data_IF_675646890337
#
_entry.id   IF_675646890337
#
_cell.length_a   1.000
_cell.length_b   1.000
_cell.length_c   1.000
_cell.angle_alpha   90.00
_cell.angle_beta   90.00
_cell.angle_gamma   90.00
#
_symmetry.space_group_name_H-M   'P 1'
#
loop_
_entity.id
_entity.type
_entity.pdbx_description
1 polymer ?
#
# COMPACT_ATOMS: atom_id res chain seq x y z
N UNK A 1 25.38 19.63 21.74
CA UNK A 1 25.09 18.34 20.92
C UNK A 1 24.41 17.41 21.41
N UNK A 2 23.33 17.23 21.90
CA UNK A 2 22.45 15.95 22.89
C UNK A 2 23.12 14.86 22.34
N UNK A 3 23.29 13.81 23.46
CA UNK A 3 23.90 12.80 22.97
C UNK A 3 23.02 11.86 22.26
N UNK A 4 22.67 11.30 21.14
CA UNK A 4 21.62 10.26 20.48
C UNK A 4 21.87 9.01 21.48
N UNK A 5 20.83 8.52 21.75
CA UNK A 5 20.47 7.47 22.08
C UNK A 5 20.33 6.39 21.23
N UNK A 6 21.27 5.75 20.80
CA UNK A 6 21.94 4.71 19.80
C UNK A 6 20.60 3.40 19.95
N UNK A 7 20.24 3.30 21.41
CA UNK A 7 19.60 1.97 21.59
C UNK A 7 18.00 2.17 21.40
N UNK A 8 17.54 3.24 21.84
CA UNK A 8 16.39 3.81 21.57
C UNK A 8 15.52 4.11 19.80
N UNK A 9 17.05 4.89 19.34
CA UNK A 9 17.01 4.99 17.67
C UNK A 9 16.69 3.60 17.10
N UNK A 10 17.40 2.66 17.19
CA UNK A 10 17.83 1.33 16.65
C UNK A 10 16.22 0.91 16.47
N UNK A 11 15.43 0.58 18.06
CA UNK A 11 14.84 0.11 18.50
C UNK A 11 13.28 0.92 17.76
N UNK A 12 13.04 2.35 17.72
CA UNK A 12 12.61 3.28 17.37
C UNK A 12 12.33 2.68 15.90
N UNK A 13 13.46 2.71 15.21
CA UNK A 13 13.25 2.87 13.71
C UNK A 13 12.81 1.63 13.24
N UNK A 14 13.64 0.58 13.60
CA UNK A 14 12.98 -0.81 13.25
C UNK A 14 11.95 -1.55 13.65
N UNK A 15 10.74 -1.13 14.77
CA UNK A 15 9.81 -1.32 15.06
C UNK A 15 8.66 -0.39 14.13
N UNK A 16 8.79 0.92 13.87
CA UNK A 16 8.10 1.74 12.93
C UNK A 16 8.56 0.88 11.06
N UNK A 17 9.16 0.05 10.99
CA UNK A 17 9.83 -0.34 9.60
C UNK A 17 9.05 -2.30 9.21
N UNK A 18 8.61 -2.43 11.29
CA UNK A 18 8.08 -3.47 10.79
C UNK A 18 9.16 -4.83 11.12
N UNK A 19 10.65 -4.10 11.21
CA UNK A 19 11.56 -5.84 10.58
C UNK A 19 11.87 -6.40 12.11
N UNK A 20 12.20 -7.76 11.53
CA UNK A 20 13.09 -8.54 12.56
C UNK A 20 14.65 -7.79 12.93
N UNK A 21 14.69 -7.82 13.90
CA UNK A 21 16.48 -7.96 14.03
C UNK A 21 17.36 -8.38 12.94
N UNK A 22 16.99 -9.36 12.37
CA UNK A 22 18.35 -9.68 11.26
C UNK A 22 17.71 -9.10 10.36
N UNK A 23 16.47 -9.03 9.24
CA UNK A 23 16.53 -8.21 8.67
C UNK A 23 17.04 -6.87 8.72
N UNK A 24 16.67 -6.30 9.83
CA UNK A 24 17.26 -4.73 10.12
C UNK A 24 18.41 -5.02 9.75
N UNK A 25 19.29 -5.65 10.49
CA UNK A 25 20.62 -6.07 9.98
C UNK A 25 21.60 -6.31 8.74
N UNK A 26 20.38 -6.87 7.59
CA UNK A 26 20.57 -6.86 6.51
C UNK A 26 20.34 -5.47 5.82
N UNK A 27 19.42 -4.80 5.93
CA UNK A 27 19.18 -3.38 5.46
C UNK A 27 20.09 -2.26 5.76
N UNK A 28 20.64 -2.65 7.40
CA UNK A 28 21.83 -1.78 7.52
C UNK A 28 23.34 -2.10 6.89
N UNK A 29 23.28 -3.47 7.16
CA UNK A 29 24.24 -4.20 6.12
C UNK A 29 25.17 -4.53 7.02
N UNK A 30 24.91 -4.92 8.40
CA UNK A 30 25.61 -5.27 9.71
C UNK A 30 24.87 -6.18 9.98
N UNK A 31 25.86 -6.96 10.72
CA UNK A 31 25.49 -8.43 11.38
C UNK A 31 24.18 -8.59 12.64
N UNK A 32 23.32 -9.55 12.73
CA UNK A 32 22.36 -9.53 13.63
C UNK A 32 23.34 -9.21 15.06
N UNK A 33 24.52 -10.19 15.36
CA UNK A 33 24.98 -9.31 16.84
C UNK A 33 24.93 -8.21 16.77
N UNK A 34 25.93 -7.35 15.55
CA UNK A 34 25.68 -5.88 15.80
C UNK A 34 24.48 -5.78 16.16
N UNK A 35 23.83 -5.39 15.91
CA UNK A 35 22.08 -4.44 15.96
C UNK A 35 21.52 -5.18 17.28
N UNK A 36 22.12 -6.27 17.94
CA UNK A 36 21.31 -6.74 19.23
C UNK A 36 22.18 -6.58 20.52
N UNK A 37 23.72 -6.18 20.01
CA UNK A 37 24.87 -5.07 20.86
C UNK A 37 24.35 -4.07 20.79
N UNK A 38 23.66 -3.41 19.51
CA UNK A 38 23.49 -1.65 19.51
C UNK A 38 21.99 -1.46 20.62
N UNK A 39 21.34 -2.12 20.28
CA UNK A 39 19.77 -2.24 21.02
C UNK A 39 20.43 -2.19 22.60
N UNK A 40 20.96 -3.18 23.03
CA UNK A 40 21.27 -2.84 24.18
C UNK A 40 22.11 -2.71 24.80
N UNK A 41 22.78 -1.56 24.02
CA UNK A 41 23.37 -0.41 24.55
C UNK A 41 24.74 -0.87 24.89
N UNK A 42 25.28 -2.25 24.96
CA UNK A 42 26.59 -2.78 24.51
C UNK A 42 27.99 -2.42 23.75
N UNK A 43 27.42 -2.08 22.37
CA UNK A 43 28.39 -1.53 21.57
C UNK A 43 27.51 -0.24 20.64
N UNK A 44 28.50 0.89 20.58
CA UNK A 44 28.26 2.01 19.73
C UNK A 44 28.44 1.80 18.24
N UNK A 45 27.54 2.16 17.56
CA UNK A 45 27.87 2.13 15.84
C UNK A 45 28.95 2.76 15.71
N UNK A 46 29.97 2.64 14.35
CA UNK A 46 30.94 3.85 14.18
C UNK A 46 29.85 4.94 13.53
N UNK A 47 30.51 5.93 13.38
CA UNK A 47 29.83 7.38 13.07
C UNK A 47 29.34 7.21 11.86
N UNK A 48 29.74 6.90 10.49
CA UNK A 48 29.39 6.30 9.56
C UNK A 48 27.41 5.34 9.41
N UNK A 49 27.39 4.65 10.33
CA UNK A 49 26.35 3.58 10.27
C UNK A 49 25.18 4.50 11.35
N UNK A 50 25.93 5.76 12.17
CA UNK A 50 25.14 6.65 12.99
C UNK A 50 24.25 7.81 11.81
N UNK A 51 25.44 7.93 11.03
CA UNK A 51 25.23 9.05 10.17
C UNK A 51 23.58 8.42 8.99
N UNK A 52 23.77 6.73 8.61
CA UNK A 52 23.05 5.81 7.79
C UNK A 52 21.74 5.71 9.00
N UNK A 53 21.86 5.48 10.25
CA UNK A 53 20.74 5.23 10.88
C UNK A 53 19.63 6.48 10.60
N UNK A 54 19.87 7.80 11.28
CA UNK A 54 19.65 8.89 11.18
C UNK A 54 18.93 9.28 9.80
N UNK A 55 19.42 9.11 8.62
CA UNK A 55 18.82 9.10 7.23
C UNK A 55 17.80 8.40 7.36
N UNK A 56 18.03 6.55 7.69
CA UNK A 56 16.75 6.04 7.51
C UNK A 56 15.95 6.53 8.44
N UNK A 57 16.00 7.21 9.77
CA UNK A 57 14.78 7.83 10.57
C UNK A 57 14.24 8.83 9.56
N UNK A 58 14.98 9.81 8.73
CA UNK A 58 14.12 10.59 8.66
C UNK A 58 13.25 10.36 7.19
N UNK A 59 14.30 9.54 6.63
CA UNK A 59 13.07 9.20 5.60
C UNK A 59 11.70 8.37 5.65
N UNK A 60 11.95 7.72 6.92
CA UNK A 60 10.48 6.83 7.17
C UNK A 60 9.46 7.61 8.13
N UNK A 61 10.72 8.88 8.78
CA UNK A 61 9.23 9.84 9.09
C UNK A 61 8.22 10.39 8.00
N UNK A 62 9.35 10.97 6.39
CA UNK A 62 8.82 11.01 5.60
C UNK A 62 7.17 10.06 4.84
N UNK A 63 7.67 8.53 4.65
CA UNK A 63 6.49 7.65 4.27
C UNK A 63 5.58 7.37 5.39
N UNK A 64 5.69 8.08 6.75
CA UNK A 64 5.02 7.27 8.04
C UNK A 64 3.83 8.75 7.91
N UNK A 65 4.57 10.04 7.89
CA UNK A 65 3.83 11.32 7.70
C UNK A 65 2.84 11.22 6.61
N UNK A 66 2.60 9.79 5.54
CA UNK A 66 1.69 9.91 4.57
C UNK A 66 1.21 8.63 4.95
N UNK A 67 1.01 8.08 6.25
CA UNK A 67 0.59 6.67 6.50
C UNK A 67 -0.15 6.79 7.34
N UNK A 68 -1.79 6.37 6.79
CA UNK A 68 -2.44 6.93 8.19
C UNK A 68 -2.29 6.07 9.74
N UNK A 69 -2.71 6.92 10.56
CA UNK A 69 -2.65 5.97 12.03
C UNK A 69 -3.77 4.85 11.91
N UNK A 70 -3.38 4.05 13.25
CA UNK A 70 -4.34 3.09 13.47
C UNK A 70 -5.90 3.73 13.07
N UNK A 71 -6.36 5.02 14.14
CA UNK A 71 -7.30 5.58 14.83
C UNK A 71 -7.68 6.11 13.09
N UNK A 72 -7.25 6.71 12.73
CA UNK A 72 -7.54 7.67 11.24
C UNK A 72 -7.90 6.75 9.70
N UNK A 73 -6.96 5.27 10.00
CA UNK A 73 -7.75 4.35 9.32
C UNK A 73 -9.11 3.39 9.53
N UNK A 74 -9.10 3.49 10.53
CA UNK A 74 -10.55 3.23 11.27
C UNK A 74 -11.46 4.30 11.01
N UNK A 75 -11.35 5.49 11.02
CA UNK A 75 -12.02 6.52 10.79
C UNK A 75 -12.95 6.87 9.56
N UNK A 76 -11.73 6.73 8.30
CA UNK A 76 -11.64 6.62 6.93
C UNK A 76 -12.87 5.29 6.77
N UNK A 77 -12.14 3.87 7.51
CA UNK A 77 -12.82 2.53 6.98
C UNK A 77 -14.60 3.09 7.66
N UNK A 78 -14.72 3.52 8.47
CA UNK A 78 -16.56 3.88 8.76
C UNK A 78 -17.30 4.46 8.00
N UNK A 79 -16.27 5.81 7.74
CA UNK A 79 -17.06 7.08 6.46
C UNK A 79 -16.52 6.43 5.08
N UNK A 80 -15.91 5.30 5.03
CA UNK A 80 -15.98 4.74 3.23
C UNK A 80 -17.22 3.98 3.65
N UNK A 81 -17.15 3.28 4.40
CA UNK A 81 -18.63 1.81 4.84
C UNK A 81 -19.97 2.54 4.76
N UNK A 82 -20.18 4.10 5.18
CA UNK A 82 -21.19 4.97 5.13
C UNK A 82 -21.75 5.33 3.31
N UNK A 83 -20.43 5.43 2.75
CA UNK A 83 -20.24 6.03 1.56
C UNK A 83 -20.76 4.90 0.34
N UNK A 84 -19.85 3.76 0.67
CA UNK A 84 -20.28 2.67 0.05
C UNK A 84 -22.11 1.66 0.25
N UNK A 85 -22.22 1.70 1.21
CA UNK A 85 -23.95 1.25 1.71
C UNK A 85 -24.70 2.46 0.88
N UNK A 86 -24.11 3.74 0.86
CA UNK A 86 -24.77 4.22 0.03
C UNK A 86 -25.34 4.81 -1.31
N UNK A 87 -24.01 4.34 -1.73
CA UNK A 87 -23.22 3.65 -3.55
C UNK A 87 -23.96 2.11 -3.87
N UNK A 88 -24.02 0.83 -2.98
CA UNK A 88 -25.17 0.23 -2.63
C UNK A 88 -26.12 0.13 -3.01
N UNK A 89 -26.96 1.28 -2.42
CA UNK A 89 -28.58 1.55 -2.38
C UNK A 89 -28.92 1.95 -3.63
N UNK A 90 -28.00 3.00 -4.22
CA UNK A 90 -28.06 3.70 -5.50
C UNK A 90 -27.73 2.38 -6.26
N UNK A 91 -26.81 1.68 -6.66
CA UNK A 91 -26.24 0.77 -6.97
C UNK A 91 -27.73 -0.31 -7.71
N UNK A 92 -28.47 -0.50 -6.38
CA UNK A 92 -29.40 -1.31 -6.29
C UNK A 92 -30.81 -1.10 -6.89
N UNK A 93 -30.84 0.63 -6.97
CA UNK A 93 -32.33 1.49 -7.48
C UNK A 93 -32.02 1.45 -8.75
N UNK A 94 -31.11 2.08 -9.29
CA UNK A 94 -30.33 2.21 -11.06
C UNK A 94 -31.00 0.80 -11.51
N UNK A 95 -32.17 1.58 -12.79
CA UNK A 95 -32.62 0.52 -13.57
C UNK A 95 -31.31 -0.11 -14.68
N UNK A 96 -31.23 -1.35 -15.15
CA UNK A 96 -30.13 -2.06 -16.15
C UNK A 96 -29.66 -1.09 -16.82
N UNK A 97 -30.76 -0.78 -17.70
CA UNK A 97 -30.56 0.30 -18.61
C UNK A 97 -30.16 1.39 -18.24
N UNK A 98 -30.03 1.79 -17.51
CA UNK A 98 -29.28 3.30 -17.12
C UNK A 98 -27.69 3.04 -16.99
N UNK A 99 -27.65 1.71 -16.30
CA UNK A 99 -26.22 1.30 -16.44
C UNK A 99 -25.60 0.94 -17.83
N UNK A 100 -26.57 0.27 -18.62
CA UNK A 100 -25.80 0.16 -19.97
C UNK A 100 -26.25 1.62 -20.96
N UNK A 101 -26.68 2.23 -20.29
CA UNK A 101 -26.65 4.11 -21.43
C UNK A 101 -25.04 5.00 -20.71
N UNK A 102 -25.08 4.41 -19.33
CA UNK A 102 -23.40 5.02 -18.77
C UNK A 102 -22.79 4.18 -19.29
N UNK A 103 -22.26 3.05 -19.69
CA UNK A 103 -21.59 1.92 -20.19
C UNK A 103 -20.81 2.63 -21.69
N UNK A 104 -22.20 2.81 -22.23
CA UNK A 104 -21.98 2.98 -23.81
C UNK A 104 -21.68 4.80 -23.28
N UNK A 105 -21.81 5.50 -23.45
CA UNK A 105 -21.70 6.84 -23.05
C UNK A 105 -19.57 6.81 -22.38
N UNK A 106 -19.68 5.59 -21.46
CA UNK A 106 -17.89 5.60 -21.26
C UNK A 106 -17.30 5.47 -22.67
N UNK A 107 -17.87 3.98 -23.14
CA UNK A 107 -17.46 3.80 -24.52
C UNK A 107 -17.42 4.43 -25.28
N UNK A 108 -18.08 5.07 -25.78
CA UNK A 108 -18.28 6.61 -26.78
C UNK A 108 -17.44 7.91 -26.42
N UNK A 109 -17.09 7.95 -25.54
CA UNK A 109 -15.76 8.67 -24.67
C UNK A 109 -14.35 8.12 -24.86
N UNK A 110 -14.36 6.96 -25.05
CA UNK A 110 -13.26 6.48 -25.04
C UNK A 110 -11.93 6.76 -26.26
N UNK A 111 -13.05 6.86 -27.17
CA UNK A 111 -11.84 7.41 -28.37
C UNK A 111 -11.82 9.15 -28.42
N UNK A 112 -11.88 9.33 -27.25
CA UNK A 112 -11.55 11.26 -26.66
C UNK A 112 -10.31 10.83 -26.00
N UNK A 113 -10.04 10.10 -24.86
CA UNK A 113 -9.43 9.58 -24.36
C UNK A 113 -7.96 8.81 -25.23
N UNK A 114 -8.10 8.58 -26.29
CA UNK A 114 -7.22 8.04 -26.58
C UNK A 114 -6.91 6.41 -26.71
N UNK A 115 -8.11 5.89 -26.33
CA UNK A 115 -8.18 4.13 -25.80
C UNK A 115 -8.67 3.36 -27.04
N UNK A 116 -8.36 3.93 -28.10
CA UNK A 116 -8.70 3.51 -29.65
C UNK A 116 -7.80 2.41 -30.18
N UNK A 117 -6.86 1.82 -29.63
CA UNK A 117 -5.67 0.82 -29.81
C UNK A 117 -6.43 -0.21 -29.57
N UNK A 118 -6.75 -1.18 -30.89
CA UNK A 118 -7.38 -2.41 -30.80
C UNK A 118 -7.76 -3.42 -29.72
N UNK A 119 -9.43 -3.23 -29.31
CA UNK A 119 -10.17 -4.11 -28.77
C UNK A 119 -9.76 -5.97 -29.68
N UNK A 120 -9.41 -5.51 -31.18
CA UNK A 120 -9.62 -6.85 -31.71
C UNK A 120 -9.28 -7.72 -31.32
N UNK A 121 -7.90 -7.81 -30.99
CA UNK A 121 -7.07 -9.06 -30.60
C UNK A 121 -7.38 -9.37 -29.04
N UNK A 122 -7.93 -8.52 -27.96
CA UNK A 122 -7.95 -8.92 -26.88
C UNK A 122 -9.74 -9.32 -26.56
N UNK A 123 -10.40 -8.71 -26.95
CA UNK A 123 -12.13 -9.39 -27.63
C UNK A 123 -12.38 -10.99 -27.04
N UNK A 124 -11.66 -11.57 -28.63
CA UNK A 124 -11.90 -13.09 -28.01
C UNK A 124 -11.12 -13.29 -26.65
N UNK A 125 -10.22 -12.87 -26.25
CA UNK A 125 -9.56 -13.48 -24.67
C UNK A 125 -10.41 -13.01 -23.76
N UNK A 126 -11.18 -11.99 -23.83
CA UNK A 126 -12.22 -11.56 -23.07
C UNK A 126 -13.77 -12.10 -23.28
N UNK A 127 -14.08 -12.47 -24.34
CA UNK A 127 -15.06 -13.54 -24.17
C UNK A 127 -14.57 -14.95 -23.78
N UNK A 128 -13.51 -15.55 -23.45
CA UNK A 128 -13.49 -16.75 -23.56
C UNK A 128 -13.11 -16.83 -21.95
N UNK A 129 -12.78 -15.71 -21.39
CA UNK A 129 -12.52 -15.86 -19.97
C UNK A 129 -13.84 -15.82 -19.58
N UNK A 130 -14.51 -14.64 -19.49
CA UNK A 130 -15.78 -14.57 -19.35
C UNK A 130 -16.78 -16.19 -19.54
N UNK A 131 -16.92 -16.48 -20.99
CA UNK A 131 -17.47 -17.83 -21.04
C UNK A 131 -17.06 -18.68 -19.82
N UNK A 132 -16.12 -19.17 -19.33
CA UNK A 132 -14.89 -19.82 -18.54
C UNK A 132 -15.67 -19.69 -17.37
N UNK A 133 -15.41 -18.56 -16.95
CA UNK A 133 -16.08 -17.65 -15.72
C UNK A 133 -17.76 -17.49 -15.38
N UNK A 134 -18.43 -17.88 -16.31
CA UNK A 134 -19.58 -18.05 -16.34
C UNK A 134 -20.35 -19.91 -15.88
N UNK A 135 -19.18 -20.59 -16.72
CA UNK A 135 -19.51 -22.17 -16.21
C UNK A 135 -19.12 -22.39 -14.82
N UNK A 136 -18.25 -21.86 -14.25
CA UNK A 136 -18.03 -21.94 -13.27
C UNK A 136 -18.88 -21.17 -12.33
N UNK A 137 -19.50 -20.71 -12.38
CA UNK A 137 -20.80 -20.28 -11.48
C UNK A 137 -22.17 -20.70 -11.41
N UNK A 138 -22.20 -21.41 -12.37
CA UNK A 138 -23.50 -22.47 -12.67
C UNK A 138 -23.41 -23.78 -12.16
N UNK A 139 -21.75 -24.16 -12.41
CA UNK A 139 -21.97 -25.44 -11.52
C UNK A 139 -21.99 -25.78 -10.19
#
# INVERSE_FOLDING_TARGET
MAAIDIPALVKSLRGRLGLTQEQFAHEVGVTFSTVNQWENGRRRPQPFLVKRLIEMEAASVEVSAGLLTRKEAQAFKRRWEVVNAAEKKELASTPVAHKFRQVAALLASAGKLGWTETLGAEDDLVWERWARLRREYHA
#
